data_IF_148551125104
#
_entry.id   IF_148551125104
#
_cell.length_a   1.000
_cell.length_b   1.000
_cell.length_c   1.000
_cell.angle_alpha   90.00
_cell.angle_beta   90.00
_cell.angle_gamma   90.00
#
_symmetry.space_group_name_H-M   'P 1'
#
loop_
_entity.id
_entity.type
_entity.pdbx_description
1 polymer ?
#
# COMPACT_ATOMS: atom_id res chain seq x y z
N UNK A 1 42.67 -8.43 -14.27
CA UNK A 1 41.20 -9.47 -14.64
C UNK A 1 40.27 -8.54 -13.57
N UNK A 2 39.61 -7.41 -13.71
CA UNK A 2 38.70 -6.29 -12.90
C UNK A 2 37.57 -7.25 -12.05
N UNK A 3 37.49 -8.12 -11.04
CA UNK A 3 36.28 -8.38 -10.45
C UNK A 3 34.95 -7.66 -9.72
N UNK A 4 35.61 -6.29 -10.21
CA UNK A 4 35.11 -4.73 -9.17
C UNK A 4 33.87 -4.47 -9.82
N UNK A 5 33.38 -4.28 -11.44
CA UNK A 5 32.41 -4.13 -12.17
C UNK A 5 31.41 -4.69 -11.94
N UNK A 6 31.19 -6.46 -10.87
CA UNK A 6 30.35 -6.81 -11.35
C UNK A 6 29.49 -6.38 -9.82
N UNK A 7 29.76 -6.14 -8.74
CA UNK A 7 29.30 -5.68 -7.74
C UNK A 7 28.82 -4.28 -7.60
N UNK A 8 29.05 -3.37 -8.36
CA UNK A 8 27.92 -2.04 -8.67
C UNK A 8 26.60 -2.02 -8.99
N UNK A 9 26.42 -3.74 -9.38
CA UNK A 9 24.75 -3.67 -9.89
C UNK A 9 23.83 -4.16 -8.77
N UNK A 10 24.14 -4.42 -8.07
CA UNK A 10 22.92 -5.15 -7.07
C UNK A 10 22.53 -3.51 -5.98
N UNK A 11 23.17 -2.39 -6.02
CA UNK A 11 22.41 -1.33 -4.90
C UNK A 11 21.46 -0.66 -5.56
N UNK A 12 20.49 -0.92 -6.65
CA UNK A 12 19.41 -0.50 -7.00
C UNK A 12 18.22 -0.63 -5.88
N UNK A 13 18.26 0.16 -4.63
CA UNK A 13 16.68 0.16 -4.03
C UNK A 13 15.77 0.33 -5.21
N UNK A 14 14.82 -1.00 -4.88
CA UNK A 14 13.99 -1.24 -5.81
C UNK A 14 12.33 -0.10 -5.34
N UNK A 15 12.87 0.94 -6.08
CA UNK A 15 11.60 2.50 -5.94
C UNK A 15 10.70 1.58 -6.73
N UNK A 16 9.10 1.44 -6.29
CA UNK A 16 7.95 0.93 -7.08
C UNK A 16 6.94 2.32 -6.35
N UNK A 17 6.87 2.91 -7.71
CA UNK A 17 5.00 4.12 -7.42
C UNK A 17 4.68 3.02 -8.19
N UNK A 18 3.17 3.60 -8.04
CA UNK A 18 2.14 2.85 -8.83
C UNK A 18 1.01 4.30 -8.76
N UNK A 19 0.06 4.59 -9.80
CA UNK A 19 -0.69 5.34 -10.25
C UNK A 19 -1.56 4.51 -11.09
N UNK A 20 -2.86 4.88 -10.24
CA UNK A 20 -3.87 4.11 -10.85
C UNK A 20 -5.10 5.11 -10.18
N UNK A 21 -6.20 4.43 -11.01
CA UNK A 21 -7.76 5.06 -10.98
C UNK A 21 -8.52 4.41 -9.99
N UNK A 22 -8.99 4.65 -8.82
CA UNK A 22 -10.27 4.11 -8.09
C UNK A 22 -11.38 4.40 -7.90
N UNK A 23 -12.51 3.64 -8.95
CA UNK A 23 -13.49 3.85 -8.63
C UNK A 23 -14.41 3.63 -7.37
N UNK A 24 -15.51 4.71 -7.46
CA UNK A 24 -16.45 4.86 -6.27
C UNK A 24 -17.33 3.56 -6.35
N UNK A 25 -17.67 2.93 -4.83
CA UNK A 25 -18.45 2.04 -5.09
C UNK A 25 -19.53 2.80 -3.28
N UNK A 26 -20.93 2.21 -3.13
CA UNK A 26 -21.44 1.85 -2.04
C UNK A 26 -20.57 1.28 -1.07
N UNK A 27 -20.42 1.55 0.43
CA UNK A 27 -19.53 1.08 1.48
C UNK A 27 -19.97 -0.25 1.89
N UNK A 28 -21.19 -1.26 1.69
CA UNK A 28 -22.13 -2.24 1.39
C UNK A 28 -20.93 -3.33 0.45
N UNK A 29 -20.78 -2.72 -1.33
CA UNK A 29 -19.93 -3.48 -1.65
C UNK A 29 -18.34 -3.41 -1.50
N UNK A 30 -17.47 -4.49 -1.72
CA UNK A 30 -16.32 -4.85 -1.57
C UNK A 30 -15.55 -4.61 -2.55
N UNK A 31 -15.64 -3.28 -3.24
CA UNK A 31 -14.97 -3.03 -4.39
C UNK A 31 -13.39 -2.39 -4.18
N UNK A 32 -12.05 -2.78 -3.70
CA UNK A 32 -10.82 -2.72 -3.08
C UNK A 32 -10.06 -3.26 -4.20
N UNK A 33 -8.96 -2.29 -4.59
CA UNK A 33 -7.79 -2.79 -5.22
C UNK A 33 -6.68 -3.06 -3.90
N UNK A 34 -5.70 -3.65 -4.45
CA UNK A 34 -4.80 -4.10 -3.79
C UNK A 34 -3.28 -4.38 -4.20
N UNK A 35 -2.30 -3.86 -3.85
CA UNK A 35 -1.22 -4.25 -3.77
C UNK A 35 -0.44 -5.18 -2.77
N UNK A 36 0.02 -6.10 -3.75
CA UNK A 36 0.83 -7.17 -3.12
C UNK A 36 2.56 -7.41 -3.27
N UNK A 37 3.40 -7.15 -2.73
CA UNK A 37 4.57 -7.24 -2.74
C UNK A 37 5.35 -8.23 -1.95
N UNK A 38 5.81 -9.23 -2.31
CA UNK A 38 7.16 -10.24 -1.15
C UNK A 38 8.13 -9.00 -0.75
N UNK A 39 8.61 -9.55 0.48
CA UNK A 39 9.45 -8.42 1.77
C UNK A 39 10.01 -9.74 2.34
N UNK A 40 11.45 -9.57 2.31
CA UNK A 40 12.08 -10.27 3.39
C UNK A 40 11.83 -10.12 4.79
N UNK A 41 12.04 -10.90 5.89
CA UNK A 41 12.02 -10.72 7.61
C UNK A 41 12.75 -9.54 7.62
N UNK A 42 12.56 -9.07 8.74
CA UNK A 42 13.69 -8.14 9.32
C UNK A 42 13.82 -6.51 8.40
N UNK A 43 12.88 -6.90 7.37
CA UNK A 43 12.82 -5.48 6.53
C UNK A 43 12.00 -4.43 6.78
N UNK A 44 12.75 -3.05 6.74
CA UNK A 44 11.93 -1.73 6.84
C UNK A 44 11.16 -1.15 5.58
N UNK A 45 9.91 -1.30 5.44
CA UNK A 45 9.18 -0.63 4.29
C UNK A 45 8.80 0.84 4.60
N UNK A 46 8.55 1.52 3.46
CA UNK A 46 8.19 2.92 3.59
C UNK A 46 6.98 2.68 2.59
N UNK A 47 5.73 3.00 3.00
CA UNK A 47 4.46 3.34 2.00
C UNK A 47 4.11 4.65 2.13
N UNK A 48 3.98 5.09 0.95
CA UNK A 48 3.40 6.47 0.95
C UNK A 48 2.30 6.28 0.03
N UNK A 49 1.26 6.98 0.17
CA UNK A 49 -0.02 7.07 -0.28
C UNK A 49 -0.62 8.65 -0.83
N UNK A 50 -0.43 9.07 -1.75
CA UNK A 50 -0.90 10.62 -2.08
C UNK A 50 -2.40 10.12 -2.83
N UNK A 51 -3.38 11.46 -2.51
CA UNK A 51 -4.68 10.86 -3.00
C UNK A 51 -4.99 12.60 -3.93
N UNK A 52 -4.54 12.47 -5.30
CA UNK A 52 -4.72 13.54 -6.26
C UNK A 52 -5.98 14.04 -6.33
N UNK A 53 -6.71 13.71 -6.45
CA UNK A 53 -8.47 14.26 -6.56
C UNK A 53 -9.48 13.36 -6.04
N UNK A 54 -9.84 13.73 -4.70
CA UNK A 54 -10.69 13.25 -3.77
C UNK A 54 -11.77 13.84 -3.52
N UNK A 55 -13.16 13.54 -4.25
CA UNK A 55 -14.29 14.47 -3.91
C UNK A 55 -14.93 14.98 -2.44
N UNK A 56 -15.48 15.91 -2.44
CA UNK A 56 -15.82 15.75 -0.82
C UNK A 56 -17.25 14.51 -0.50
N UNK A 57 -17.78 13.77 -1.41
CA UNK A 57 -18.40 12.85 -1.26
C UNK A 57 -17.66 11.61 -1.25
N UNK A 58 -16.49 11.13 -1.45
CA UNK A 58 -16.32 10.34 -1.28
C UNK A 58 -15.05 10.16 0.15
N UNK A 59 -15.18 8.90 0.51
CA UNK A 59 -14.01 8.56 1.67
C UNK A 59 -13.00 7.50 0.57
N UNK A 60 -11.75 7.53 1.25
CA UNK A 60 -10.53 6.90 0.30
C UNK A 60 -10.60 6.07 2.23
N UNK A 61 -10.64 4.72 2.00
CA UNK A 61 -10.31 4.13 2.81
C UNK A 61 -9.00 3.06 2.44
N UNK A 62 -7.84 2.82 3.31
CA UNK A 62 -6.41 2.31 3.33
C UNK A 62 -5.82 1.37 4.26
N UNK A 63 -5.88 0.14 3.88
CA UNK A 63 -5.27 -0.83 4.78
C UNK A 63 -3.81 -1.72 4.26
N UNK A 64 -2.67 -2.05 5.25
CA UNK A 64 -1.82 -2.56 5.63
C UNK A 64 -1.98 -3.82 6.04
N UNK A 65 -1.61 -5.08 5.65
CA UNK A 65 -1.72 -5.90 6.33
C UNK A 65 -0.20 -6.91 5.46
N UNK A 66 -0.24 -8.02 6.14
CA UNK A 66 0.37 -9.56 5.92
C UNK A 66 -0.07 -10.29 5.74
N UNK A 67 0.04 -11.48 4.84
CA UNK A 67 -0.14 -12.62 4.78
C UNK A 67 0.87 -13.78 5.44
N UNK A 68 1.43 -13.69 5.99
CA UNK A 68 2.47 -14.04 7.09
C UNK A 68 1.25 -15.22 8.29
N UNK A 69 1.71 -16.22 8.75
CA UNK A 69 1.13 -16.94 9.41
C UNK A 69 0.28 -16.15 10.50
N UNK A 70 0.64 -15.14 11.03
CA UNK A 70 0.36 -13.75 11.99
C UNK A 70 -0.79 -12.90 11.49
N UNK A 71 -0.54 -12.77 10.62
CA UNK A 71 -1.55 -12.16 9.71
C UNK A 71 -1.86 -10.88 10.36
N UNK A 72 -0.27 -10.24 10.45
CA UNK A 72 0.01 -8.68 10.68
C UNK A 72 -1.11 -7.27 9.82
N UNK A 73 -1.40 -6.73 11.23
CA UNK A 73 -2.31 -5.49 10.90
C UNK A 73 -1.50 -4.42 11.12
N UNK A 74 -0.60 -3.27 9.75
CA UNK A 74 0.35 -2.27 10.30
C UNK A 74 -1.00 -0.56 10.54
N UNK A 75 -1.67 -1.08 9.06
CA UNK A 75 -2.74 0.14 8.94
C UNK A 75 -3.83 0.18 8.82
N UNK A 76 -4.78 0.77 9.49
CA UNK A 76 -6.20 0.88 8.61
C UNK A 76 -6.32 2.29 8.68
N UNK A 77 -7.31 2.98 7.65
CA UNK A 77 -7.55 4.33 7.85
C UNK A 77 -8.61 4.88 6.67
N UNK A 78 -9.51 5.82 7.21
CA UNK A 78 -10.15 5.82 6.68
C UNK A 78 -10.42 7.58 6.04
N UNK A 79 -10.80 8.33 5.14
CA UNK A 79 -10.79 9.52 4.47
C UNK A 79 -9.56 9.80 4.51
N UNK A 80 -8.20 8.88 3.81
CA UNK A 80 -6.81 9.38 3.24
C UNK A 80 -6.98 10.75 2.30
N UNK A 81 -5.90 11.01 2.50
CA UNK A 81 -5.47 12.24 1.60
C UNK A 81 -3.93 11.74 0.95
N UNK A 82 -2.90 12.23 2.45
CA UNK A 82 -2.02 11.73 2.58
C UNK A 82 -1.24 10.96 3.32
N UNK A 83 -0.53 9.98 3.43
CA UNK A 83 -0.41 9.09 4.22
C UNK A 83 0.85 8.31 4.27
N UNK A 84 1.66 8.47 5.46
CA UNK A 84 3.34 7.56 5.37
C UNK A 84 3.11 6.88 6.65
N UNK A 85 3.18 5.53 5.61
CA UNK A 85 3.54 4.51 6.94
C UNK A 85 4.99 3.54 7.31
N UNK A 86 5.47 3.99 8.08
CA UNK A 86 6.73 2.81 8.28
C UNK A 86 6.43 1.41 9.36
N UNK A 87 6.78 0.44 8.42
CA UNK A 87 6.55 -0.87 9.44
C UNK A 87 7.99 -1.63 9.27
N UNK A 88 8.38 -2.59 9.75
CA UNK A 88 9.13 -3.74 9.75
C UNK A 88 8.55 -5.55 9.78
N UNK A 89 9.12 -6.02 8.36
CA UNK A 89 8.29 -7.51 8.67
C UNK A 89 9.37 -8.01 9.63
N UNK A 90 7.93 -9.09 10.26
CA UNK A 90 8.58 -9.80 11.59
C UNK A 90 8.69 -11.38 10.46
N UNK A 91 8.14 -11.43 9.75
CA UNK A 91 8.54 -12.75 8.80
C UNK A 91 8.96 -12.35 7.52
N UNK A 92 9.14 -13.62 6.75
CA UNK A 92 8.86 -13.26 5.09
C UNK A 92 7.71 -13.32 5.05
N UNK A 93 6.86 -12.57 3.83
CA UNK A 93 5.40 -12.80 3.91
C UNK A 93 5.20 -11.13 2.41
N UNK A 94 4.10 -11.39 2.09
CA UNK A 94 3.61 -10.44 1.31
C UNK A 94 3.18 -9.42 1.94
N UNK A 95 3.74 -7.88 1.39
CA UNK A 95 2.98 -6.96 2.33
C UNK A 95 1.96 -6.34 1.13
N UNK A 96 0.55 -6.37 2.20
CA UNK A 96 -0.58 -5.93 1.12
C UNK A 96 -1.09 -4.82 1.76
N UNK A 97 -1.24 -3.86 0.56
CA UNK A 97 -1.99 -2.80 0.41
C UNK A 97 -3.26 -2.23 -0.05
N UNK A 98 -4.31 -2.46 0.45
CA UNK A 98 -5.57 -2.49 -0.04
C UNK A 98 -5.86 -0.53 -0.34
N UNK A 99 -6.74 -1.04 -1.12
CA UNK A 99 -7.52 0.83 -1.49
C UNK A 99 -8.63 0.53 -1.62
N UNK A 100 -9.64 1.16 -0.84
CA UNK A 100 -11.70 1.14 -1.02
C UNK A 100 -11.84 2.45 -1.29
N UNK A 101 -12.50 3.35 -2.06
CA UNK A 101 -12.97 4.39 -2.57
C UNK A 101 -14.49 4.33 -2.19
N UNK A 102 -15.15 4.85 -0.77
CA UNK A 102 -16.58 4.70 -0.54
C UNK A 102 -17.17 6.05 -0.93
N UNK A 103 -18.74 5.70 -1.47
CA UNK A 103 -19.52 6.73 -1.27
C UNK A 103 -20.13 6.72 0.26
N UNK A 104 -20.36 8.66 0.38
CA UNK A 104 -20.44 9.12 1.64
C UNK A 104 -22.15 8.74 1.30
N UNK A 105 -23.03 8.49 3.01
CA UNK A 105 -24.59 9.00 2.62
C UNK A 105 -24.81 9.98 2.59
N UNK A 106 -25.64 10.25 1.62
CA UNK A 106 -26.39 11.48 1.52
C UNK A 106 -26.45 12.57 0.81
N UNK A 107 -24.98 12.04 -0.25
CA UNK A 107 -24.79 12.99 -0.81
C UNK A 107 -24.31 12.08 -2.54
N UNK A 108 -25.74 12.28 -2.91
CA UNK A 108 -26.04 12.62 -4.18
C UNK A 108 -26.67 13.81 -5.15
#
# INVERSE_FOLDING_TARGET
MKPILLCLLFLSALVLGIHFDLHASPADQDHKRCLSQWIPAKTEVLIKVIVENQPNTHALEFKVHDDSIHKNSFAARTNVKDETVRLETQAHSNVIVCFKNVLLPGKY
#
